data_IF_769995651802
#
_entry.id   IF_769995651802
#
_cell.length_a   1.000
_cell.length_b   1.000
_cell.length_c   1.000
_cell.angle_alpha   90.00
_cell.angle_beta   90.00
_cell.angle_gamma   90.00
#
_symmetry.space_group_name_H-M   'P 1'
#
loop_
_entity.id
_entity.type
_entity.pdbx_description
1 polymer ?
#
# COMPACT_ATOMS: atom_id res chain seq x y z
N UNK A 1 -8.66 6.52 -6.10
CA UNK A 1 -8.68 5.43 -4.72
C UNK A 1 -7.24 6.18 -4.50
N UNK A 2 -6.85 6.33 -3.00
CA UNK A 2 -5.98 6.98 -2.39
C UNK A 2 -4.79 6.00 -1.66
N UNK A 3 -3.43 6.48 -1.78
CA UNK A 3 -2.98 5.27 -1.50
C UNK A 3 -2.75 4.21 -0.48
N UNK A 4 -3.29 4.74 0.50
CA UNK A 4 -3.67 3.77 1.51
C UNK A 4 -4.63 2.55 1.49
N UNK A 5 -5.85 3.07 0.16
CA UNK A 5 -7.08 2.17 0.15
C UNK A 5 -6.13 1.39 -1.07
N UNK A 6 -5.21 1.80 -1.83
CA UNK A 6 -4.54 1.08 -2.48
C UNK A 6 -3.51 -0.76 -2.11
N UNK A 7 -3.08 -0.08 -0.88
CA UNK A 7 -2.73 -0.75 -0.32
C UNK A 7 -3.25 -1.89 0.50
N UNK A 8 -4.29 -1.40 1.11
CA UNK A 8 -4.96 -2.00 1.75
C UNK A 8 -5.83 -3.40 0.76
N UNK A 9 -6.15 -2.93 -0.44
CA UNK A 9 -7.24 -3.55 -1.42
C UNK A 9 -6.00 -4.76 -1.91
N UNK A 10 -4.98 -4.31 -2.21
CA UNK A 10 -4.11 -4.91 -3.02
C UNK A 10 -3.65 -6.41 -2.00
N UNK A 11 -3.32 -6.01 -0.06
CA UNK A 11 -2.96 -6.59 0.51
C UNK A 11 -4.15 -7.75 0.50
N UNK A 12 -5.49 -7.19 0.88
CA UNK A 12 -6.75 -8.10 1.20
C UNK A 12 -6.93 -8.78 -0.26
N UNK A 13 -6.77 -8.64 -1.36
CA UNK A 13 -7.07 -8.86 -2.34
C UNK A 13 -6.25 -10.59 -2.64
N UNK A 14 -4.77 -10.40 -1.84
CA UNK A 14 -3.83 -11.04 -2.06
C UNK A 14 -3.45 -12.04 -0.82
N UNK A 15 -4.83 -11.95 0.30
CA UNK A 15 -5.77 -12.53 1.58
C UNK A 15 -4.10 -12.98 1.99
N UNK A 16 -3.49 -11.46 2.57
CA UNK A 16 -2.40 -10.55 3.39
C UNK A 16 -2.73 -10.34 4.50
N UNK A 17 -2.69 -10.87 5.82
CA UNK A 17 -3.06 -9.98 6.98
C UNK A 17 -1.66 -8.66 7.09
N UNK A 18 -1.92 -7.86 8.15
CA UNK A 18 -2.00 -6.65 8.30
C UNK A 18 -0.62 -6.89 8.69
N UNK A 19 -0.21 -8.19 10.22
CA UNK A 19 1.12 -8.23 10.15
C UNK A 19 1.31 -9.48 9.36
N UNK A 20 1.60 -10.06 8.62
CA UNK A 20 2.36 -10.51 7.74
C UNK A 20 2.63 -9.91 7.13
N UNK A 21 2.47 -8.56 6.42
CA UNK A 21 2.25 -7.41 5.51
C UNK A 21 3.28 -6.46 6.17
N UNK A 22 3.23 -6.39 7.54
CA UNK A 22 4.64 -5.43 8.08
C UNK A 22 5.95 -6.33 8.30
N UNK A 23 5.79 -7.62 8.38
CA UNK A 23 6.61 -8.03 8.76
C UNK A 23 7.50 -7.67 9.65
N UNK A 24 8.94 -7.30 10.41
CA UNK A 24 9.72 -6.75 11.07
C UNK A 24 10.28 -5.51 10.80
N UNK A 25 9.96 -5.10 9.44
CA UNK A 25 10.26 -3.74 9.23
C UNK A 25 9.55 -2.97 9.22
N UNK A 26 8.14 -2.87 9.35
CA UNK A 26 7.08 -1.45 10.25
C UNK A 26 6.09 -2.88 11.61
N UNK A 27 5.82 -1.77 12.28
CA UNK A 27 4.55 -2.40 13.11
C UNK A 27 3.51 -2.32 12.31
N UNK A 28 2.58 -3.57 12.61
CA UNK A 28 1.07 -3.84 12.01
C UNK A 28 0.62 -1.98 12.67
N UNK A 29 1.06 -1.20 13.33
CA UNK A 29 0.14 -0.11 13.87
C UNK A 29 0.56 1.01 13.11
N UNK A 30 1.50 1.19 12.48
CA UNK A 30 1.71 1.74 11.39
C UNK A 30 1.18 1.52 9.83
N UNK A 31 1.39 0.41 9.66
CA UNK A 31 0.71 -0.53 8.20
C UNK A 31 -0.60 0.04 8.21
N UNK A 32 -1.67 -0.08 9.61
CA UNK A 32 -2.83 0.71 10.19
C UNK A 32 -3.56 1.97 9.36
N UNK A 33 -2.42 2.76 9.86
CA UNK A 33 -2.44 4.20 10.00
C UNK A 33 -2.22 4.93 8.19
N UNK A 34 -1.13 3.67 7.74
CA UNK A 34 -0.99 4.17 6.70
C UNK A 34 -2.18 3.95 5.79
N UNK A 35 -2.97 2.58 5.90
CA UNK A 35 -3.97 1.93 5.18
C UNK A 35 -5.16 2.71 5.64
N UNK A 36 -5.71 3.59 6.35
CA UNK A 36 -6.51 4.30 7.04
C UNK A 36 -5.98 5.60 6.52
N UNK A 37 -4.92 6.62 6.09
CA UNK A 37 -4.30 7.24 5.49
C UNK A 37 -4.38 8.39 6.64
N UNK A 38 -3.62 7.91 7.74
CA UNK A 38 -3.84 8.50 8.74
C UNK A 38 -2.13 9.18 9.11
N UNK A 39 -1.60 7.80 8.19
CA UNK A 39 0.29 8.58 8.00
C UNK A 39 0.50 8.35 6.53
N UNK A 40 1.65 8.86 6.07
CA UNK A 40 2.45 8.56 4.62
C UNK A 40 3.47 7.57 4.37
N UNK A 41 3.43 6.38 4.00
CA UNK A 41 4.73 5.86 3.98
C UNK A 41 5.91 6.45 3.59
N UNK A 42 7.07 6.74 4.02
CA UNK A 42 8.17 7.17 3.42
C UNK A 42 8.90 6.41 2.05
N UNK A 43 9.07 6.86 1.38
CA UNK A 43 9.78 6.37 -0.22
C UNK A 43 10.10 4.45 0.26
N UNK A 44 11.20 4.46 1.46
CA UNK A 44 11.12 3.52 1.72
C UNK A 44 10.78 2.20 2.02
N UNK A 45 9.92 2.72 2.87
CA UNK A 45 8.59 1.91 3.36
C UNK A 45 7.51 1.46 2.28
N UNK A 46 7.82 2.59 1.58
CA UNK A 46 6.48 2.41 0.29
C UNK A 46 7.38 0.99 -0.51
N UNK A 47 8.38 1.17 -0.90
CA UNK A 47 9.26 0.08 -1.78
C UNK A 47 9.11 -1.27 -1.18
N UNK A 48 9.46 -1.79 0.22
CA UNK A 48 9.41 -2.73 0.94
C UNK A 48 7.81 -3.23 0.98
N UNK A 49 6.67 -2.43 1.19
CA UNK A 49 5.25 -2.52 0.99
C UNK A 49 5.01 -3.18 -0.12
N UNK A 50 5.36 -2.32 -1.46
CA UNK A 50 5.16 -3.12 -3.00
C UNK A 50 5.98 -4.22 -2.98
N UNK A 51 7.45 -4.34 -2.46
CA UNK A 51 8.18 -5.41 -2.56
C UNK A 51 7.88 -6.78 -2.20
N UNK A 52 6.72 -6.61 -0.85
CA UNK A 52 5.85 -7.88 -0.41
C UNK A 52 4.92 -8.28 -1.15
N UNK A 53 4.36 -6.84 -1.58
CA UNK A 53 3.04 -7.55 -2.11
C UNK A 53 3.01 -7.80 -3.84
N UNK A 54 4.51 -7.94 -4.26
CA UNK A 54 4.82 -8.48 -5.48
C UNK A 54 4.34 -7.22 -6.53
N UNK A 55 4.18 -6.09 -6.28
CA UNK A 55 3.95 -5.10 -7.45
C UNK A 55 4.72 -4.20 -7.24
N UNK A 56 5.12 -3.71 -8.86
CA UNK A 56 5.98 -2.32 -9.23
C UNK A 56 5.35 -1.30 -8.10
N UNK A 57 6.67 -0.91 -7.43
CA UNK A 57 6.19 0.78 -7.11
C UNK A 57 5.24 1.61 -7.38
N UNK A 58 5.61 1.43 -9.12
CA UNK A 58 4.89 2.51 -9.54
C UNK A 58 3.42 2.30 -9.62
N UNK A 59 3.11 1.29 -8.94
CA UNK A 59 1.84 1.12 -9.42
C UNK A 59 0.69 1.73 -7.94
N UNK A 60 1.30 2.28 -7.08
CA UNK A 60 0.70 2.90 -5.66
C UNK A 60 1.18 4.36 -6.20
N UNK A 61 1.79 5.11 -7.15
CA UNK A 61 2.02 6.25 -7.73
C UNK A 61 0.69 6.44 -9.11
N UNK A 62 0.48 5.44 -9.56
CA UNK A 62 -0.43 5.63 -10.73
C UNK A 62 -2.11 5.99 -10.04
N UNK A 63 -2.54 7.47 -9.46
CA UNK A 63 -3.47 7.86 -9.11
C UNK A 63 -4.29 8.04 -10.04
N UNK A 64 -3.72 8.21 -11.47
CA UNK A 64 -4.08 8.58 -12.51
C UNK A 64 -4.87 7.91 -13.09
N UNK A 65 -5.09 6.09 -12.53
CA UNK A 65 -5.87 5.22 -13.51
C UNK A 65 -7.08 6.27 -13.33
N UNK A 66 -8.22 6.50 -12.10
CA UNK A 66 -9.19 7.36 -12.14
C UNK A 66 -9.50 7.88 -13.27
N UNK A 67 -8.65 9.16 -13.36
CA UNK A 67 -8.06 10.17 -14.51
C UNK A 67 -8.74 9.37 -15.75
N UNK A 68 -8.06 8.33 -15.87
CA UNK A 68 -7.63 7.86 -17.72
C UNK A 68 -9.46 7.16 -17.66
N UNK A 69 -9.89 6.83 -16.80
CA UNK A 69 -11.42 6.10 -16.92
C UNK A 69 -12.07 7.45 -17.32
N UNK A 70 -11.44 8.57 -16.80
CA UNK A 70 -12.56 9.95 -17.47
C UNK A 70 -12.23 10.24 -18.76
N UNK A 71 -10.66 10.06 -19.11
CA UNK A 71 -10.25 10.58 -20.32
C UNK A 71 -10.84 9.91 -21.36
#
# INVERSE_FOLDING_TARGET
>A
MNLGEKIKNARISKKITQSALAGEKITRNMLSQIENGKATPSLETLSYIAGELNLPIAYFFSENDDEYSVS
#
